data_IF_113957604567
#
_entry.id   IF_113957604567
#
_cell.length_a   1.000
_cell.length_b   1.000
_cell.length_c   1.000
_cell.angle_alpha   90.00
_cell.angle_beta   90.00
_cell.angle_gamma   90.00
#
_symmetry.space_group_name_H-M   'P 1'
#
loop_
_entity.id
_entity.type
_entity.pdbx_description
1 polymer ?
#
# COMPACT_ATOMS: atom_id res chain seq x y z
N UNK A 1 1.33 8.74 30.53
CA UNK A 1 2.92 8.23 30.17
C UNK A 1 3.57 9.39 30.16
N UNK A 2 4.48 9.50 30.92
CA UNK A 2 5.35 10.85 31.13
C UNK A 2 6.11 11.34 30.00
N UNK A 3 5.49 12.19 29.13
CA UNK A 3 5.94 12.97 27.78
C UNK A 3 7.11 13.13 27.56
N UNK A 4 7.95 13.06 28.98
CA UNK A 4 9.18 13.76 28.68
C UNK A 4 10.37 12.35 28.08
N UNK A 5 10.34 11.01 27.75
CA UNK A 5 11.29 10.21 27.84
C UNK A 5 11.05 9.93 26.39
N UNK A 6 12.25 9.84 25.70
CA UNK A 6 12.80 9.87 24.59
C UNK A 6 12.47 8.21 23.69
N UNK A 7 13.14 7.58 24.95
CA UNK A 7 12.51 6.04 24.11
C UNK A 7 11.33 5.54 25.52
N UNK A 8 10.71 4.65 25.66
CA UNK A 8 9.34 4.30 26.38
C UNK A 8 10.09 2.98 27.44
N UNK A 9 9.91 2.63 28.77
CA UNK A 9 10.54 2.46 29.81
C UNK A 9 10.76 0.99 29.52
N UNK A 10 9.49 0.29 28.70
CA UNK A 10 9.98 -1.47 27.71
C UNK A 10 11.40 -1.33 26.91
N UNK A 11 11.46 -0.22 26.46
CA UNK A 11 12.79 -0.51 25.41
C UNK A 11 14.26 -0.25 26.21
N UNK A 12 14.01 1.07 27.36
CA UNK A 12 14.96 0.70 28.16
C UNK A 12 15.52 -0.37 28.86
N UNK A 13 13.98 -0.90 29.70
CA UNK A 13 14.49 -2.28 29.97
C UNK A 13 15.06 -2.88 29.47
N UNK A 14 14.59 -3.44 28.26
CA UNK A 14 15.57 -4.39 27.51
C UNK A 14 16.96 -3.94 27.30
N UNK A 15 17.10 -2.82 26.88
CA UNK A 15 18.32 -2.39 26.62
C UNK A 15 19.60 -2.40 27.72
N UNK A 16 19.24 -2.07 29.21
CA UNK A 16 19.54 -2.34 30.54
C UNK A 16 19.80 -3.22 30.53
N UNK A 17 19.31 -4.49 30.40
CA UNK A 17 19.37 -6.21 30.19
C UNK A 17 20.71 -6.51 29.64
N UNK A 18 20.95 -5.89 27.98
CA UNK A 18 21.93 -6.21 27.75
C UNK A 18 23.32 -5.30 28.21
N UNK A 19 23.41 -4.13 28.39
CA UNK A 19 24.10 -3.41 29.13
C UNK A 19 24.73 -4.00 30.28
N UNK A 20 23.61 -4.35 30.90
CA UNK A 20 24.46 -5.37 32.81
C UNK A 20 24.94 -6.43 32.19
N UNK A 21 24.48 -7.55 31.26
CA UNK A 21 25.21 -8.35 30.36
C UNK A 21 26.38 -8.04 30.06
N UNK A 22 27.05 -6.91 29.73
CA UNK A 22 28.39 -6.45 28.75
C UNK A 22 28.52 -6.19 27.69
N UNK A 23 27.07 -6.48 27.09
CA UNK A 23 27.05 -6.02 25.88
C UNK A 23 26.21 -5.06 25.16
N UNK A 24 26.89 -3.98 24.52
CA UNK A 24 25.80 -2.68 23.60
C UNK A 24 24.75 -2.90 23.28
N UNK A 25 23.41 -2.37 23.62
CA UNK A 25 22.44 -2.19 22.42
C UNK A 25 21.93 -0.88 23.03
N UNK A 26 21.35 -0.71 21.32
CA UNK A 26 20.33 0.80 21.19
C UNK A 26 19.22 0.27 20.44
N UNK A 27 18.19 1.71 20.94
CA UNK A 27 17.35 1.32 20.02
C UNK A 27 17.26 2.07 19.02
N UNK A 28 17.07 2.06 17.24
CA UNK A 28 17.85 2.43 16.63
C UNK A 28 16.82 2.36 15.07
N UNK A 29 17.26 3.39 13.97
CA UNK A 29 16.15 3.65 13.02
C UNK A 29 15.14 4.69 12.98
N UNK A 30 14.29 3.65 12.31
CA UNK A 30 12.79 4.11 11.82
C UNK A 30 12.14 4.83 13.23
N UNK A 31 12.00 4.26 14.42
CA UNK A 31 11.56 4.90 15.77
C UNK A 31 12.58 5.96 16.09
N UNK A 32 13.60 6.03 15.48
CA UNK A 32 14.40 7.31 16.10
C UNK A 32 13.95 8.70 15.34
N UNK A 33 14.24 8.01 14.30
CA UNK A 33 13.70 8.86 13.08
C UNK A 33 12.51 9.81 13.74
N UNK A 34 11.31 8.95 13.78
CA UNK A 34 10.20 8.94 13.84
C UNK A 34 9.54 9.84 15.19
N UNK A 35 10.21 9.46 16.19
CA UNK A 35 10.20 9.84 16.95
C UNK A 35 11.06 11.38 17.63
N UNK A 36 12.11 12.10 16.99
CA UNK A 36 13.00 13.52 16.01
C UNK A 36 11.82 14.27 15.53
N UNK A 37 10.69 13.67 14.98
CA UNK A 37 9.69 14.19 13.79
C UNK A 37 8.22 14.09 14.81
N UNK A 38 8.49 14.15 16.24
CA UNK A 38 7.44 13.93 16.79
C UNK A 38 6.32 13.24 16.88
N UNK A 39 6.56 11.63 15.85
CA UNK A 39 5.84 11.04 15.31
C UNK A 39 4.86 9.95 17.10
N UNK A 40 4.29 9.29 16.86
CA UNK A 40 3.90 8.22 17.42
C UNK A 40 4.66 7.05 17.15
N UNK A 41 5.11 6.17 17.90
CA UNK A 41 5.92 4.67 17.67
C UNK A 41 4.91 3.95 17.79
N UNK A 42 4.94 2.74 16.61
CA UNK A 42 4.41 1.48 17.27
C UNK A 42 5.10 0.55 16.93
N UNK A 43 6.28 0.83 16.27
CA UNK A 43 7.03 -0.47 15.95
C UNK A 43 8.70 -0.28 16.60
N UNK A 44 9.31 -1.23 17.21
CA UNK A 44 10.64 -0.73 17.85
C UNK A 44 11.36 -1.50 17.45
N UNK A 45 12.63 -1.10 16.86
CA UNK A 45 14.21 -2.43 16.74
C UNK A 45 14.98 -1.45 17.35
N UNK A 46 15.88 -2.28 17.53
CA UNK A 46 16.89 -2.38 18.42
C UNK A 46 18.42 -2.62 17.79
N UNK A 47 18.85 -2.60 18.01
CA UNK A 47 20.58 -3.23 17.81
C UNK A 47 21.16 -3.43 18.87
N UNK A 48 22.59 -4.49 18.72
CA UNK A 48 23.17 -5.10 19.95
C UNK A 48 24.14 -5.76 19.47
N UNK A 49 25.68 -5.74 20.52
CA UNK A 49 27.13 -6.45 20.02
C UNK A 49 26.82 -7.79 20.43
N UNK A 50 25.76 -8.38 20.61
CA UNK A 50 25.01 -9.30 21.37
C UNK A 50 24.98 -10.25 20.23
N UNK A 51 25.36 -11.62 19.98
CA UNK A 51 25.80 -12.33 19.03
C UNK A 51 24.12 -13.16 19.46
N UNK A 52 23.58 -14.03 18.20
CA UNK A 52 21.89 -14.67 18.08
C UNK A 52 21.47 -15.07 19.46
N UNK A 53 22.67 -16.17 19.82
CA UNK A 53 22.80 -17.10 20.78
C UNK A 53 23.09 -16.58 22.42
N UNK A 54 23.57 -15.13 22.07
CA UNK A 54 24.16 -14.74 23.27
C UNK A 54 22.64 -13.78 23.84
N UNK A 55 21.81 -13.30 22.39
CA UNK A 55 20.90 -12.67 22.73
C UNK A 55 19.21 -13.08 23.29
N UNK A 56 19.17 -14.84 23.00
CA UNK A 56 18.52 -15.78 24.00
C UNK A 56 18.66 -16.16 25.49
N UNK A 57 19.77 -15.93 25.66
CA UNK A 57 20.17 -15.52 27.12
C UNK A 57 19.93 -14.22 27.81
N UNK A 58 20.28 -13.27 27.20
CA UNK A 58 20.08 -12.27 28.11
C UNK A 58 18.53 -12.11 28.09
N UNK A 59 17.74 -12.06 27.21
CA UNK A 59 16.08 -11.85 27.27
C UNK A 59 15.47 -13.27 27.36
N UNK A 60 16.15 -14.29 28.54
CA UNK A 60 15.49 -15.34 29.23
C UNK A 60 14.33 -14.89 29.74
N UNK A 61 13.32 -15.45 29.78
CA UNK A 61 11.79 -15.32 30.39
C UNK A 61 11.17 -14.67 29.58
N UNK A 62 11.83 -13.54 28.38
CA UNK A 62 11.02 -13.52 27.24
C UNK A 62 10.31 -14.76 26.27
N UNK A 63 9.42 -13.97 25.74
CA UNK A 63 8.50 -15.39 24.24
C UNK A 63 9.40 -14.01 23.31
N UNK A 64 10.37 -15.30 22.48
CA UNK A 64 11.10 -14.61 21.57
C UNK A 64 10.76 -15.82 20.23
N UNK A 65 10.35 -15.09 18.98
CA UNK A 65 10.16 -15.53 17.45
C UNK A 65 11.48 -15.15 16.86
N UNK A 66 11.89 -17.09 16.20
CA UNK A 66 13.10 -16.36 15.15
C UNK A 66 12.57 -15.93 13.73
N UNK A 67 12.16 -14.69 13.72
CA UNK A 67 11.92 -14.28 13.03
C UNK A 67 12.77 -13.99 11.68
N UNK A 68 13.88 -14.12 11.72
CA UNK A 68 15.36 -13.59 10.50
C UNK A 68 16.39 -14.10 11.38
N UNK A 69 16.54 -15.27 12.10
CA UNK A 69 17.83 -15.54 12.78
C UNK A 69 19.02 -15.63 11.90
N UNK A 70 18.73 -16.42 10.44
CA UNK A 70 19.64 -16.23 10.00
C UNK A 70 20.26 -15.37 9.30
N UNK A 71 20.02 -13.90 9.93
CA UNK A 71 20.07 -12.57 9.60
C UNK A 71 20.09 -11.88 10.54
N UNK A 72 20.35 -12.79 11.93
CA UNK A 72 20.93 -12.38 13.31
C UNK A 72 19.40 -10.97 13.96
N UNK A 73 18.67 -11.57 13.31
CA UNK A 73 17.30 -10.29 14.14
C UNK A 73 16.09 -11.71 14.57
N UNK A 74 15.84 -11.24 15.87
CA UNK A 74 14.29 -12.13 16.34
C UNK A 74 13.79 -11.04 16.97
N UNK A 75 12.23 -11.46 16.94
CA UNK A 75 11.27 -10.42 17.57
C UNK A 75 11.28 -11.24 19.01
N UNK A 76 11.06 -10.06 20.12
CA UNK A 76 10.54 -9.97 21.48
C UNK A 76 9.20 -9.84 21.82
N UNK A 77 9.14 -10.48 22.47
CA UNK A 77 7.22 -10.38 22.82
C UNK A 77 7.68 -9.91 24.09
N UNK A 78 6.80 -8.83 24.51
CA UNK A 78 6.89 -7.93 25.76
C UNK A 78 5.06 -7.47 26.20
N UNK A 79 4.90 -7.45 27.41
CA UNK A 79 3.38 -6.59 27.47
C UNK A 79 3.19 -5.37 26.68
N UNK A 80 4.05 -4.81 26.08
CA UNK A 80 3.96 -3.25 25.56
C UNK A 80 4.09 -3.35 24.53
N UNK A 81 4.28 -4.26 23.70
CA UNK A 81 4.53 -4.56 22.26
C UNK A 81 5.47 -6.11 21.96
N UNK A 82 5.62 -5.57 20.56
CA UNK A 82 6.72 -6.47 19.85
C UNK A 82 7.89 -5.53 19.72
N UNK A 83 9.11 -6.14 20.21
CA UNK A 83 10.39 -5.26 19.86
C UNK A 83 11.25 -6.16 18.75
N UNK A 84 11.81 -6.03 17.61
CA UNK A 84 12.60 -6.67 16.45
C UNK A 84 14.59 -6.00 17.29
N UNK A 85 15.05 -7.06 17.73
CA UNK A 85 16.40 -7.05 17.92
C UNK A 85 17.16 -7.90 17.16
N UNK A 86 18.10 -6.90 16.79
CA UNK A 86 19.22 -7.35 15.29
C UNK A 86 20.65 -7.31 15.75
N UNK A 87 21.10 -8.22 15.97
CA UNK A 87 22.93 -8.48 15.79
C UNK A 87 23.48 -7.04 15.36
N UNK A 88 24.79 -6.67 15.45
CA UNK A 88 25.19 -5.91 14.70
C UNK A 88 25.78 -6.56 13.35
N UNK A 89 25.55 -5.73 12.38
CA UNK A 89 25.61 -6.46 10.73
C UNK A 89 27.20 -5.61 9.82
N UNK A 90 28.17 -6.22 9.57
CA UNK A 90 28.77 -5.50 8.84
C UNK A 90 28.59 -5.87 7.06
N UNK A 91 28.46 -5.05 6.34
CA UNK A 91 28.64 -5.20 4.92
C UNK A 91 29.09 -6.34 4.47
N UNK A 92 28.36 -7.65 3.94
CA UNK A 92 28.70 -8.48 3.18
C UNK A 92 28.97 -8.54 1.71
N UNK A 93 30.20 -9.19 1.17
CA UNK A 93 29.89 -9.48 -0.38
C UNK A 93 28.47 -9.48 -0.67
N UNK A 94 27.90 -8.88 -1.61
CA UNK A 94 26.78 -9.07 -2.38
C UNK A 94 26.77 -9.95 -4.19
N UNK A 95 26.51 -11.02 -3.93
CA UNK A 95 26.07 -11.81 -5.02
C UNK A 95 25.03 -11.58 -5.91
N UNK A 96 23.85 -11.59 -5.67
CA UNK A 96 23.01 -11.29 -6.06
C UNK A 96 21.76 -10.12 -5.98
N UNK A 97 22.07 -9.35 -5.61
CA UNK A 97 21.46 -7.66 -5.12
C UNK A 97 20.62 -7.71 -4.16
N UNK A 98 20.56 -8.74 -2.96
CA UNK A 98 19.78 -8.94 -2.33
C UNK A 98 19.88 -9.50 -0.58
N UNK A 99 20.67 -10.50 -1.00
CA UNK A 99 21.32 -11.01 0.03
C UNK A 99 22.96 -11.19 -0.15
N UNK A 100 23.52 -10.82 1.48
CA UNK A 100 25.30 -11.36 1.23
C UNK A 100 25.10 -12.82 1.46
N UNK A 101 25.75 -13.41 0.80
CA UNK A 101 26.15 -14.79 0.71
C UNK A 101 26.38 -15.10 2.25
N UNK A 102 26.88 -14.70 3.13
CA UNK A 102 26.90 -14.63 4.55
C UNK A 102 26.96 -13.75 5.57
N UNK A 103 26.24 -13.49 6.41
CA UNK A 103 25.94 -12.14 7.30
C UNK A 103 27.20 -12.28 8.36
N UNK A 104 28.18 -11.15 8.43
CA UNK A 104 28.91 -11.32 9.17
C UNK A 104 28.85 -10.34 10.22
N UNK A 105 28.62 -11.19 11.56
CA UNK A 105 28.17 -10.46 13.01
C UNK A 105 29.65 -9.35 13.19
N UNK A 106 29.14 -8.02 14.02
CA UNK A 106 30.48 -7.09 14.19
C UNK A 106 29.87 -6.65 15.68
N UNK A 107 30.70 -6.22 16.03
CA UNK A 107 30.89 -5.72 17.33
C UNK A 107 31.24 -3.87 17.25
N UNK A 108 30.82 -3.44 16.21
CA UNK A 108 30.91 -1.93 15.85
C UNK A 108 29.12 -1.79 15.49
N UNK A 109 28.97 -0.48 16.37
CA UNK A 109 27.59 -0.46 16.14
C UNK A 109 27.76 0.81 14.63
N UNK A 110 29.08 1.64 14.53
CA UNK A 110 29.45 2.52 13.75
C UNK A 110 29.00 1.69 11.97
N UNK A 111 29.28 0.52 11.81
CA UNK A 111 29.83 -0.10 11.09
C UNK A 111 28.10 -0.85 11.00
N UNK A 112 27.31 -0.99 11.96
CA UNK A 112 26.31 -1.55 11.50
C UNK A 112 25.23 -0.26 11.24
N UNK A 113 25.35 1.00 11.79
CA UNK A 113 24.87 2.31 11.11
C UNK A 113 25.23 2.61 10.01
N UNK A 114 26.53 2.18 9.34
CA UNK A 114 27.12 2.56 7.91
C UNK A 114 26.44 1.53 6.57
N UNK A 115 25.56 0.23 7.03
CA UNK A 115 25.17 -0.47 6.20
C UNK A 115 23.83 0.35 5.85
N UNK A 116 23.17 0.78 6.51
CA UNK A 116 21.75 1.52 6.50
C UNK A 116 22.00 1.87 5.05
N UNK A 117 19.93 2.26 4.63
CA UNK A 117 19.94 3.21 3.09
C UNK A 117 20.09 4.55 3.61
N UNK A 118 20.12 5.48 4.43
CA UNK A 118 19.57 6.48 4.57
C UNK A 118 20.11 7.23 6.18
N UNK A 119 20.54 8.45 6.17
CA UNK A 119 21.05 8.93 7.25
C UNK A 119 19.91 9.10 8.40
N UNK A 120 19.22 9.55 7.86
CA UNK A 120 17.37 9.45 8.70
C UNK A 120 17.15 8.60 9.42
N UNK A 121 18.01 6.89 9.01
CA UNK A 121 17.77 5.52 9.54
C UNK A 121 18.89 5.48 10.04
N UNK A 122 19.58 5.94 9.77
CA UNK A 122 21.35 5.61 10.85
C UNK A 122 22.07 6.25 12.12
N UNK A 123 20.60 6.29 12.66
CA UNK A 123 20.80 6.77 13.98
C UNK A 123 20.42 5.79 14.96
N UNK A 124 20.92 6.14 15.87
CA UNK A 124 20.69 4.93 17.29
C UNK A 124 20.64 5.74 19.00
N UNK A 125 19.66 4.74 19.88
CA UNK A 125 19.67 5.86 20.98
C UNK A 125 19.44 4.67 22.27
N UNK A 126 20.67 5.28 23.54
CA UNK A 126 20.24 4.95 24.67
C UNK A 126 20.29 5.31 25.89
N UNK A 127 19.91 5.45 26.67
CA UNK A 127 19.81 6.78 28.03
C UNK A 127 21.81 6.90 28.55
N UNK A 128 22.33 5.92 28.22
CA UNK A 128 23.85 5.89 28.58
C UNK A 128 24.65 6.98 27.74
N UNK A 129 23.92 6.52 26.36
CA UNK A 129 25.13 7.12 24.94
C UNK A 129 24.41 8.34 24.80
N UNK A 130 22.99 8.70 25.48
CA UNK A 130 22.26 9.72 24.06
C UNK A 130 21.95 8.95 23.03
N UNK A 131 22.11 10.30 21.91
CA UNK A 131 22.00 9.93 20.52
C UNK A 131 23.12 10.18 19.78
N UNK A 132 23.11 8.84 19.30
CA UNK A 132 24.49 8.67 18.07
C UNK A 132 23.91 8.45 16.98
N UNK A 133 24.69 9.92 16.41
CA UNK A 133 23.93 10.47 14.56
C UNK A 133 25.56 10.86 14.54
N UNK A 134 26.18 9.48 13.82
CA UNK A 134 27.26 9.73 13.15
C UNK A 134 27.25 9.93 11.42
N UNK A 135 26.37 9.95 10.94
CA UNK A 135 26.22 10.36 9.48
C UNK A 135 25.25 11.50 9.56
N UNK A 136 25.26 12.48 10.37
CA UNK A 136 24.27 13.29 10.13
C UNK A 136 22.52 13.40 9.66
N UNK A 137 22.21 12.63 9.80
CA UNK A 137 20.70 11.78 10.34
C UNK A 137 20.21 13.30 10.90
N UNK A 138 20.37 14.20 11.88
CA UNK A 138 19.05 14.85 12.22
C UNK A 138 19.20 16.07 12.00
N UNK A 139 20.18 16.34 11.31
CA UNK A 139 20.77 17.50 10.39
C UNK A 139 19.87 17.47 9.62
N UNK A 140 20.13 16.66 8.48
CA UNK A 140 19.31 15.91 7.02
C UNK A 140 18.07 15.97 7.70
N UNK A 141 17.35 15.73 8.54
CA UNK A 141 15.79 15.54 9.16
C UNK A 141 15.38 16.75 9.17
N UNK A 142 15.92 17.62 10.08
CA UNK A 142 16.03 18.91 10.02
C UNK A 142 15.69 20.56 9.01
N UNK A 143 16.63 19.58 8.16
CA UNK A 143 16.92 20.07 6.64
C UNK A 143 15.70 19.90 5.55
N UNK A 144 14.75 18.87 6.21
CA UNK A 144 14.15 18.29 4.97
C UNK A 144 14.52 16.96 4.02
N UNK A 145 15.54 16.74 3.83
CA UNK A 145 16.62 16.20 3.02
C UNK A 145 17.00 14.40 3.19
N UNK A 146 16.38 14.11 2.19
CA UNK A 146 16.71 12.34 2.50
C UNK A 146 17.99 11.88 1.34
N UNK A 147 19.39 11.43 1.75
CA UNK A 147 20.16 11.50 1.73
C UNK A 147 21.03 9.87 2.01
N UNK A 148 21.11 9.42 0.77
CA UNK A 148 21.97 7.91 1.38
C UNK A 148 23.09 7.75 2.54
N UNK A 149 23.58 6.78 2.96
CA UNK A 149 24.78 6.49 4.03
C UNK A 149 25.60 6.18 2.92
N UNK A 150 27.24 6.66 2.99
CA UNK A 150 27.83 6.52 2.23
C UNK A 150 27.65 6.76 0.72
N UNK A 151 27.91 6.26 -0.11
CA UNK A 151 28.11 6.54 -1.43
C UNK A 151 26.62 5.94 -2.25
N UNK A 152 25.82 6.55 -2.72
CA UNK A 152 25.15 6.45 -3.01
C UNK A 152 24.65 5.60 -3.97
N UNK A 153 25.31 5.46 -5.09
CA UNK A 153 25.13 4.21 -6.46
C UNK A 153 25.62 2.78 -5.73
N UNK A 154 26.72 2.58 -4.98
CA UNK A 154 26.94 1.48 -4.22
C UNK A 154 26.07 0.99 -3.19
N UNK A 155 25.24 1.88 -2.71
CA UNK A 155 23.90 1.77 -1.55
C UNK A 155 22.30 1.22 -2.24
N UNK A 156 22.75 1.48 -3.52
CA UNK A 156 21.68 1.18 -4.63
C UNK A 156 21.80 -0.12 -5.77
N UNK A 157 23.11 -0.35 -5.94
CA UNK A 157 23.60 -1.78 -6.32
C UNK A 157 23.92 -2.45 -5.36
N UNK A 158 23.99 -2.54 -3.80
CA UNK A 158 23.95 -4.02 -2.88
C UNK A 158 22.28 -4.43 -2.79
N UNK A 159 21.57 -3.19 -3.15
CA UNK A 159 19.69 -3.71 -2.59
C UNK A 159 18.92 -2.16 -3.54
N UNK A 160 18.66 -2.62 -4.94
CA UNK A 160 18.23 -1.51 -5.64
C UNK A 160 16.45 -1.26 -5.10
N UNK A 161 15.97 -2.17 -4.15
CA UNK A 161 14.85 -1.49 -3.37
C UNK A 161 15.04 -0.40 -3.00
N UNK A 162 16.09 -0.30 -2.24
CA UNK A 162 16.40 1.30 -1.94
C UNK A 162 16.34 2.18 -2.57
N UNK A 163 15.84 2.19 -4.00
CA UNK A 163 15.60 3.33 -4.64
C UNK A 163 13.73 3.54 -4.12
N UNK A 164 13.48 2.15 -4.53
CA UNK A 164 11.71 2.23 -3.87
C UNK A 164 11.37 2.84 -2.35
N UNK A 165 12.21 2.72 -1.72
CA UNK A 165 12.48 3.26 -0.37
C UNK A 165 12.89 4.69 -0.33
N UNK A 166 13.69 5.17 -1.01
CA UNK A 166 14.20 6.59 -1.51
C UNK A 166 12.78 7.14 -1.60
N UNK A 167 11.97 7.20 -2.50
CA UNK A 167 10.99 7.39 -3.57
C UNK A 167 9.68 7.58 -2.51
N UNK A 168 9.42 6.28 -1.07
CA UNK A 168 8.89 6.45 -0.41
C UNK A 168 8.79 7.23 0.96
N UNK A 169 10.20 7.63 1.43
CA UNK A 169 10.30 8.08 2.04
C UNK A 169 10.73 9.67 1.85
N UNK A 170 10.60 10.21 0.78
CA UNK A 170 10.42 11.28 0.16
C UNK A 170 9.37 11.98 0.05
N UNK A 171 8.08 10.61 -0.41
CA UNK A 171 6.58 11.11 -0.27
C UNK A 171 5.74 10.86 1.31
N UNK A 172 6.37 10.55 1.42
CA UNK A 172 5.95 9.77 3.31
C UNK A 172 6.19 11.29 4.19
N UNK A 173 7.42 11.39 4.18
CA UNK A 173 7.86 12.67 4.97
C UNK A 173 8.42 13.73 4.44
N UNK A 174 7.98 13.99 3.54
CA UNK A 174 7.83 15.08 2.31
C UNK A 174 9.62 16.00 2.51
N UNK A 175 10.42 14.88 2.34
CA UNK A 175 11.65 15.16 2.28
C UNK A 175 12.24 15.33 0.90
N UNK A 176 12.86 16.52 0.35
CA UNK A 176 13.90 16.59 -0.75
C UNK A 176 15.04 15.56 -0.89
N UNK A 177 15.23 14.95 -1.87
CA UNK A 177 16.10 13.60 -2.17
C UNK A 177 17.12 14.88 -2.57
N UNK A 178 18.17 14.07 -1.39
CA UNK A 178 20.26 15.23 -1.96
C UNK A 178 20.60 14.38 -3.80
N UNK A 179 21.27 15.86 -4.21
CA UNK A 179 21.57 15.74 -4.98
C UNK A 179 22.17 14.55 -6.01
N UNK A 180 23.20 14.29 -5.24
CA UNK A 180 23.97 12.46 -5.46
C UNK A 180 23.02 11.75 -5.40
N UNK A 181 22.01 11.49 -4.05
CA UNK A 181 21.37 10.16 -3.63
C UNK A 181 20.52 10.27 -5.05
N UNK A 182 19.73 11.38 -5.48
CA UNK A 182 18.65 11.53 -6.96
C UNK A 182 19.34 10.85 -8.47
N UNK A 183 20.73 11.63 -8.34
CA UNK A 183 21.08 11.17 -9.66
C UNK A 183 21.84 9.28 -9.50
N UNK A 184 22.20 9.11 -8.43
CA UNK A 184 21.87 7.61 -8.70
C UNK A 184 20.69 6.86 -8.51
N UNK A 185 19.70 7.17 -8.07
CA UNK A 185 18.37 6.80 -8.18
C UNK A 185 18.36 6.38 -9.93
N UNK A 186 18.45 7.41 -10.91
CA UNK A 186 18.20 6.77 -12.15
C UNK A 186 19.41 6.62 -12.77
N UNK A 187 20.79 6.22 -12.77
CA UNK A 187 22.08 5.40 -13.02
C UNK A 187 21.48 4.06 -12.62
N UNK A 188 21.07 3.86 -11.09
CA UNK A 188 20.71 2.57 -10.47
C UNK A 188 19.41 1.62 -10.81
N UNK A 189 18.40 2.83 -11.62
CA UNK A 189 17.03 1.86 -11.68
C UNK A 189 16.81 0.69 -12.26
N UNK A 190 18.05 0.40 -13.25
CA UNK A 190 17.54 -0.98 -14.08
C UNK A 190 17.78 -2.43 -13.12
N UNK A 191 18.43 -2.01 -11.51
CA UNK A 191 18.59 -3.04 -10.69
C UNK A 191 17.09 -3.43 -10.10
N UNK A 192 16.39 -2.69 -10.10
CA UNK A 192 14.90 -2.71 -9.88
C UNK A 192 14.33 -3.96 -10.71
N UNK A 193 14.60 -4.68 -11.77
CA UNK A 193 14.33 -5.87 -12.88
C UNK A 193 14.86 -7.19 -11.92
N UNK A 194 15.35 -6.97 -10.77
CA UNK A 194 16.02 -7.92 -10.30
C UNK A 194 15.60 -8.05 -8.87
N UNK A 195 14.76 -6.98 -8.39
CA UNK A 195 13.98 -6.92 -7.25
C UNK A 195 12.49 -8.07 -7.21
N UNK A 196 12.39 -8.90 -6.19
CA UNK A 196 10.98 -9.55 -6.13
C UNK A 196 9.72 -8.83 -6.52
N UNK A 197 8.81 -9.52 -7.02
CA UNK A 197 7.37 -8.50 -7.40
C UNK A 197 6.57 -8.64 -5.84
N UNK A 198 6.68 -8.71 -4.90
CA UNK A 198 6.13 -8.91 -3.51
C UNK A 198 6.99 -7.41 -3.16
N UNK A 199 8.33 -7.32 -3.04
CA UNK A 199 9.11 -6.14 -2.10
C UNK A 199 8.61 -4.77 -3.11
N UNK A 200 8.75 -4.78 -4.44
CA UNK A 200 8.22 -3.46 -4.91
C UNK A 200 6.74 -3.40 -4.98
N UNK A 201 6.06 -4.23 -4.74
CA UNK A 201 4.56 -4.09 -4.15
C UNK A 201 4.58 -3.75 -2.92
N UNK A 202 4.76 -3.94 -1.93
CA UNK A 202 4.62 -3.43 -0.64
C UNK A 202 5.61 -2.09 -0.27
N UNK A 203 6.40 -1.35 -0.87
CA UNK A 203 6.92 -0.43 -1.11
C UNK A 203 6.05 0.67 -1.82
N UNK A 204 5.22 0.25 -3.03
CA UNK A 204 4.91 0.84 -4.05
C UNK A 204 3.03 1.23 -2.81
N UNK A 205 2.79 0.54 -2.27
CA UNK A 205 1.73 -0.29 -1.99
C UNK A 205 1.38 1.04 -0.12
N UNK A 206 2.92 0.98 0.12
CA UNK A 206 3.21 2.29 1.47
C UNK A 206 3.14 3.88 0.25
N UNK A 207 3.58 3.76 -0.28
CA UNK A 207 3.41 5.37 -0.84
C UNK A 207 2.69 5.59 -1.03
N UNK A 208 1.16 4.91 -2.06
CA UNK A 208 0.03 5.01 -2.17
C UNK A 208 -0.44 4.85 -1.35
N UNK A 209 -0.56 4.48 -0.11
CA UNK A 209 -1.50 4.88 1.01
C UNK A 209 -0.98 5.49 1.86
N UNK A 210 -0.08 6.08 2.56
CA UNK A 210 0.90 6.97 3.54
C UNK A 210 1.52 8.22 2.51
N UNK A 211 1.59 8.57 1.66
CA UNK A 211 1.78 10.07 1.17
C UNK A 211 0.69 10.64 0.56
N UNK A 212 0.61 11.75 1.17
CA UNK A 212 -0.32 12.73 0.77
C UNK A 212 -0.55 13.31 -0.77
N UNK A 213 0.72 13.58 -1.25
CA UNK A 213 1.20 13.62 -2.87
C UNK A 213 1.91 12.82 -3.27
N UNK A 214 1.51 11.47 -3.79
CA UNK A 214 2.52 10.35 -4.03
C UNK A 214 3.21 11.00 -5.64
N UNK A 215 2.00 11.98 -6.61
CA UNK A 215 2.48 12.25 -7.73
C UNK A 215 3.42 13.14 -7.61
N UNK A 216 3.74 13.66 -6.76
CA UNK A 216 4.84 14.75 -6.62
C UNK A 216 6.08 14.23 -7.11
N UNK A 217 6.45 13.46 -5.81
CA UNK A 217 7.48 12.57 -6.17
C UNK A 217 7.47 12.22 -7.46
N UNK A 218 6.84 11.01 -7.87
CA UNK A 218 6.66 9.99 -8.98
C UNK A 218 6.94 11.06 -10.18
N UNK A 219 6.71 12.14 -10.27
CA UNK A 219 6.93 13.02 -11.37
C UNK A 219 8.15 13.15 -12.21
N UNK A 220 8.96 13.30 -10.80
CA UNK A 220 10.62 13.43 -10.98
C UNK A 220 11.10 12.37 -11.49
N UNK A 221 10.66 11.26 -11.11
CA UNK A 221 10.99 9.79 -11.17
C UNK A 221 9.99 8.82 -12.18
N UNK A 222 9.42 9.31 -13.17
CA UNK A 222 8.37 8.99 -13.68
C UNK A 222 9.32 7.53 -14.70
N UNK A 223 10.41 7.87 -15.04
CA UNK A 223 11.48 6.86 -15.68
C UNK A 223 11.36 5.18 -14.53
N UNK A 224 11.44 5.61 -13.22
CA UNK A 224 11.51 4.45 -12.54
C UNK A 224 10.25 3.92 -12.65
N UNK A 225 8.87 4.05 -12.63
CA UNK A 225 7.97 3.39 -13.00
C UNK A 225 7.73 2.95 -14.67
N UNK A 226 8.38 3.23 -15.32
CA UNK A 226 8.70 2.51 -16.86
C UNK A 226 9.43 1.46 -16.50
N UNK A 227 10.74 1.53 -15.96
CA UNK A 227 11.26 0.13 -15.28
C UNK A 227 10.75 -0.87 -14.95
N UNK A 228 9.30 -0.17 -13.58
CA UNK A 228 8.54 -1.08 -13.04
C UNK A 228 7.21 -1.93 -13.94
N UNK A 229 6.84 -0.90 -15.02
CA UNK A 229 5.55 -1.41 -15.71
C UNK A 229 6.33 -0.79 -16.92
N UNK A 230 7.17 -1.75 -17.73
CA UNK A 230 7.29 -1.83 -19.20
C UNK A 230 6.29 -0.90 -20.01
N UNK A 231 4.95 -1.23 -20.11
CA UNK A 231 4.12 -0.74 -20.66
C UNK A 231 4.23 0.79 -20.98
N UNK A 232 4.26 1.32 -20.12
CA UNK A 232 4.65 2.68 -19.80
C UNK A 232 5.54 3.43 -21.30
N UNK A 233 6.75 2.65 -21.07
CA UNK A 233 7.90 3.21 -22.12
C UNK A 233 7.45 3.51 -23.68
N UNK A 234 6.48 3.21 -24.19
CA UNK A 234 5.98 3.75 -25.39
C UNK A 234 5.63 5.63 -25.80
N UNK A 235 5.14 5.97 -24.56
CA UNK A 235 4.18 6.82 -23.88
C UNK A 235 5.38 8.10 -23.25
N UNK A 236 6.16 7.70 -22.93
CA UNK A 236 7.33 8.29 -21.93
C UNK A 236 7.61 9.90 -22.19
N UNK A 237 7.39 9.87 -23.42
CA UNK A 237 7.40 11.25 -24.14
C UNK A 237 5.98 12.14 -23.67
N UNK A 238 4.72 11.59 -23.65
CA UNK A 238 4.04 12.34 -23.52
C UNK A 238 3.87 13.04 -22.00
N UNK A 239 4.20 14.55 -21.73
CA UNK A 239 4.17 15.05 -20.43
C UNK A 239 3.01 15.14 -20.19
N UNK A 240 1.87 15.83 -21.18
CA UNK A 240 0.24 16.24 -20.75
C UNK A 240 0.15 15.33 -20.37
N UNK A 241 -0.28 13.97 -21.24
CA UNK A 241 -0.55 12.97 -20.24
C UNK A 241 -0.18 12.27 -18.63
N UNK A 242 0.81 12.31 -18.79
CA UNK A 242 1.45 11.94 -17.60
C UNK A 242 1.27 13.04 -16.05
N UNK A 243 1.62 14.48 -16.67
CA UNK A 243 0.78 15.18 -15.77
C UNK A 243 -0.62 15.61 -15.05
N UNK A 244 -1.14 15.13 -15.68
CA UNK A 244 -2.65 14.84 -15.62
C UNK A 244 -2.71 13.48 -14.73
N UNK A 245 -2.13 12.24 -14.99
CA UNK A 245 -2.56 11.03 -14.12
C UNK A 245 -2.14 10.98 -13.01
N UNK A 246 -0.59 12.30 -12.70
CA UNK A 246 -0.03 12.54 -11.29
C UNK A 246 -1.20 13.25 -10.72
N UNK A 247 -1.49 14.10 -11.48
CA UNK A 247 -2.74 15.11 -10.77
C UNK A 247 -3.89 14.25 -10.24
N UNK A 248 -4.18 13.13 -10.97
CA UNK A 248 -5.38 12.57 -10.57
C UNK A 248 -4.75 11.65 -9.34
N UNK A 249 -3.64 11.02 -9.56
CA UNK A 249 -3.19 10.48 -8.22
C UNK A 249 -3.46 11.63 -7.04
N UNK A 250 -2.82 12.42 -6.99
CA UNK A 250 -2.87 13.49 -5.70
C UNK A 250 -4.10 14.16 -5.25
N UNK A 251 -4.66 13.57 -6.19
CA UNK A 251 -6.48 14.07 -5.72
C UNK A 251 -7.69 12.91 -5.00
N UNK A 252 -6.58 11.55 -5.71
CA UNK A 252 -7.07 10.49 -5.26
C UNK A 252 -7.35 10.03 -3.89
N UNK A 253 -8.28 9.33 -2.94
CA UNK A 253 -8.01 9.16 -1.36
C UNK A 253 -7.16 8.47 -1.73
N UNK A 254 -6.23 8.42 -0.51
CA UNK A 254 -5.03 7.51 0.00
C UNK A 254 -5.74 5.60 0.05
N UNK A 255 -4.64 4.98 -0.61
CA UNK A 255 -5.02 3.58 -0.48
C UNK A 255 -4.41 3.24 -1.89
N UNK A 256 -3.76 1.52 -2.03
CA UNK A 256 -3.17 1.86 -3.46
C UNK A 256 -3.82 1.39 -4.56
N UNK A 257 -5.45 0.47 -4.18
CA UNK A 257 -6.24 0.28 -5.40
C UNK A 257 -6.65 1.51 -6.38
N UNK A 258 -6.67 3.15 -6.01
CA UNK A 258 -7.66 3.90 -6.30
C UNK A 258 -6.14 4.75 -6.84
N UNK A 259 -4.92 4.92 -6.10
CA UNK A 259 -4.10 5.70 -6.60
C UNK A 259 -3.26 4.51 -8.22
N UNK A 260 -3.27 3.59 -7.84
CA UNK A 260 -2.73 2.68 -9.09
C UNK A 260 -3.67 2.94 -10.07
N UNK A 261 -4.97 2.64 -9.64
CA UNK A 261 -6.08 2.83 -11.27
C UNK A 261 -5.71 4.47 -11.75
N UNK A 262 -5.39 5.72 -11.30
CA UNK A 262 -4.71 6.55 -11.74
C UNK A 262 -3.62 6.59 -12.34
N UNK A 263 -2.29 6.20 -11.75
CA UNK A 263 -1.54 5.66 -12.48
C UNK A 263 -1.62 4.66 -13.46
N UNK A 264 -2.14 4.09 -13.56
CA UNK A 264 -2.65 3.29 -15.07
C UNK A 264 -3.62 4.27 -16.18
N UNK A 265 -4.13 5.13 -15.96
CA UNK A 265 -4.85 5.83 -16.46
C UNK A 265 -4.11 6.63 -17.58
N UNK A 266 -2.77 6.66 -17.17
CA UNK A 266 -1.86 7.36 -17.94
C UNK A 266 -1.63 6.55 -19.19
N UNK A 267 -1.83 5.74 -19.37
CA UNK A 267 -1.71 4.45 -20.50
C UNK A 267 -2.68 4.97 -21.72
N UNK A 268 -4.28 5.39 -20.58
CA UNK A 268 -5.85 5.79 -21.88
C UNK A 268 -5.33 7.37 -22.47
N UNK A 269 -4.37 7.77 -21.20
CA UNK A 269 -4.60 9.86 -21.38
C UNK A 269 -3.50 9.85 -22.63
N UNK A 270 -2.71 8.63 -22.70
CA UNK A 270 -1.70 8.62 -23.71
C UNK A 270 -2.26 8.37 -25.34
N UNK A 271 -3.01 7.68 -25.09
CA UNK A 271 -4.07 7.51 -26.64
C UNK A 271 -3.64 5.96 -26.88
N UNK A 272 -3.76 5.26 -25.91
CA UNK A 272 -4.24 3.27 -25.90
C UNK A 272 -5.87 3.80 -26.00
N UNK A 273 -5.92 2.32 -27.31
CA UNK A 273 -7.50 2.37 -27.14
C UNK A 273 -7.85 1.49 -25.86
N UNK A 274 -9.37 1.49 -25.85
CA UNK A 274 -10.09 0.78 -24.61
C UNK A 274 -9.17 -0.69 -24.61
N UNK A 275 -9.34 -1.49 -25.13
CA UNK A 275 -8.88 -2.96 -25.23
C UNK A 275 -7.07 -2.80 -24.83
N UNK A 276 -6.30 -2.22 -25.58
CA UNK A 276 -4.73 -1.95 -25.38
C UNK A 276 -4.55 -1.66 -23.55
N UNK A 277 -5.61 -0.84 -23.43
CA UNK A 277 -5.32 -0.53 -21.76
C UNK A 277 -5.72 -1.23 -21.23
N UNK A 278 -6.45 -2.00 -21.53
CA UNK A 278 -6.99 -2.47 -20.06
C UNK A 278 -6.24 -4.00 -20.40
N UNK A 279 -5.53 -4.44 -21.75
CA UNK A 279 -4.90 -5.52 -21.70
C UNK A 279 -3.61 -5.04 -20.79
N UNK A 280 -2.83 -3.81 -20.98
CA UNK A 280 -1.64 -2.85 -20.76
C UNK A 280 -2.36 -3.19 -18.63
N UNK A 281 -3.21 -2.38 -18.66
CA UNK A 281 -3.63 -2.44 -17.01
C UNK A 281 -3.27 -3.75 -16.19
N UNK A 282 -4.04 -4.62 -16.98
CA UNK A 282 -3.83 -6.16 -16.79
C UNK A 282 -1.86 -6.48 -16.08
N UNK A 283 -1.69 -6.65 -17.22
CA UNK A 283 -0.37 -7.14 -17.30
C UNK A 283 0.38 -6.28 -15.92
N UNK A 284 0.59 -5.04 -16.51
CA UNK A 284 1.30 -3.93 -15.21
C UNK A 284 0.77 -4.70 -13.23
N UNK A 285 -0.48 -4.95 -13.36
CA UNK A 285 -1.29 -5.26 -11.88
C UNK A 285 -0.85 -6.81 -11.84
N UNK A 286 -0.78 -7.17 -13.05
CA UNK A 286 -0.61 -9.25 -12.57
C UNK A 286 1.12 -8.87 -12.47
N UNK A 287 1.86 -8.21 -12.88
CA UNK A 287 3.59 -8.32 -12.49
C UNK A 287 3.42 -7.78 -10.76
N UNK A 288 2.63 -6.85 -10.66
CA UNK A 288 2.82 -6.79 -8.87
C UNK A 288 2.65 -8.11 -7.75
N UNK A 289 2.08 -8.66 -8.67
CA UNK A 289 1.03 -10.38 -7.72
C UNK A 289 0.16 -10.07 -6.78
N UNK A 290 -0.57 -8.72 -6.83
CA UNK A 290 -1.57 -8.33 -5.76
C UNK A 290 -2.47 -9.75 -5.12
N UNK A 291 -3.44 -9.59 -4.07
CA UNK A 291 -4.16 -10.37 -3.77
C UNK A 291 -5.50 -10.00 -4.98
N UNK A 292 -6.34 -11.53 -5.35
CA UNK A 292 -7.31 -11.61 -6.58
C UNK A 292 -8.49 -10.62 -5.82
N UNK A 293 -8.76 -10.02 -4.54
CA UNK A 293 -9.22 -8.72 -4.40
C UNK A 293 -8.83 -7.78 -4.63
N UNK A 294 -7.58 -7.10 -4.76
CA UNK A 294 -6.72 -6.25 -4.96
C UNK A 294 -7.16 -5.86 -6.47
N UNK A 295 -6.44 -6.74 -7.56
CA UNK A 295 -6.61 -6.55 -8.54
C UNK A 295 -8.06 -6.55 -9.10
N UNK A 296 -9.07 -7.37 -8.41
CA UNK A 296 -10.68 -7.30 -9.12
C UNK A 296 -10.56 -5.81 -8.68
N UNK A 297 -10.29 -5.35 -7.81
CA UNK A 297 -11.27 -3.78 -7.21
C UNK A 297 -10.11 -2.91 -8.65
N UNK A 298 -9.04 -2.52 -9.00
CA UNK A 298 -8.33 -2.25 -9.65
C UNK A 298 -8.68 -1.98 -11.70
N UNK A 299 -8.78 -3.58 -12.04
CA UNK A 299 -9.78 -3.52 -12.92
C UNK A 299 -10.96 -3.49 -12.96
N UNK A 300 -11.84 -3.30 -12.16
CA UNK A 300 -12.88 -2.63 -11.94
C UNK A 300 -12.98 -0.97 -12.17
N UNK A 301 -12.50 -0.67 -11.60
CA UNK A 301 -12.12 1.38 -12.22
C UNK A 301 -11.53 1.14 -13.36
N UNK A 302 -10.84 0.50 -13.86
CA UNK A 302 -10.29 0.32 -15.46
C UNK A 302 -11.78 -0.10 -16.43
N UNK A 303 -12.19 -0.57 -15.94
CA UNK A 303 -13.38 -0.51 -17.12
C UNK A 303 -14.32 0.20 -16.92
N UNK A 304 -14.52 1.09 -16.08
CA UNK A 304 -15.46 2.23 -15.72
C UNK A 304 -15.22 3.46 -15.95
N UNK A 305 -13.71 3.82 -16.35
CA UNK A 305 -13.21 5.34 -16.39
C UNK A 305 -13.97 6.13 -17.19
N UNK A 306 -14.03 5.26 -18.49
CA UNK A 306 -14.10 6.36 -19.30
C UNK A 306 -16.10 6.26 -19.31
N UNK A 307 -16.96 5.77 -19.00
CA UNK A 307 -18.12 5.51 -18.50
C UNK A 307 -18.68 7.10 -17.60
N UNK A 308 -20.01 7.20 -18.22
CA UNK A 308 -20.48 8.70 -17.63
C UNK A 308 -20.62 8.26 -16.19
N UNK A 309 -20.87 9.26 -15.18
CA UNK A 309 -21.59 8.98 -14.01
C UNK A 309 -22.99 8.86 -13.99
N UNK A 310 -23.42 7.83 -13.07
CA UNK A 310 -24.84 7.82 -12.81
C UNK A 310 -25.79 9.69 -13.02
N UNK A 311 -26.70 9.60 -13.03
CA UNK A 311 -27.42 10.97 -13.30
C UNK A 311 -28.62 10.87 -12.57
N UNK A 312 -29.34 9.45 -12.35
CA UNK A 312 -30.35 9.56 -11.66
C UNK A 312 -30.27 8.07 -10.30
N UNK A 313 -31.42 8.11 -9.33
CA UNK A 313 -31.06 6.96 -8.12
C UNK A 313 -31.21 5.74 -9.12
N UNK A 314 -31.84 5.36 -10.07
CA UNK A 314 -32.14 3.96 -10.61
C UNK A 314 -30.53 3.84 -11.21
N UNK A 315 -30.35 5.07 -12.23
CA UNK A 315 -29.04 4.41 -12.61
C UNK A 315 -27.96 4.18 -11.58
N UNK A 316 -28.02 4.91 -10.91
CA UNK A 316 -26.91 4.29 -9.48
C UNK A 316 -27.22 2.98 -8.82
N UNK A 317 -28.04 2.60 -8.71
CA UNK A 317 -29.12 1.22 -8.45
C UNK A 317 -28.50 0.18 -9.80
N UNK A 318 -28.66 0.60 -11.04
CA UNK A 318 -28.46 -0.34 -12.01
C UNK A 318 -26.92 -0.61 -12.13
N UNK A 319 -25.66 0.66 -11.24
CA UNK A 319 -24.34 0.32 -11.39
C UNK A 319 -23.80 -0.51 -10.21
N UNK A 320 -24.76 -0.05 -9.22
CA UNK A 320 -24.26 -0.99 -7.77
C UNK A 320 -24.85 -2.28 -8.29
N UNK A 321 -25.60 -2.79 -8.76
CA UNK A 321 -25.94 -4.10 -9.66
C UNK A 321 -24.83 -4.59 -10.22
N UNK A 322 -24.54 -3.80 -10.97
CA UNK A 322 -23.11 -4.04 -12.20
C UNK A 322 -21.97 -4.46 -11.43
N UNK A 323 -21.46 -3.35 -10.65
CA UNK A 323 -20.15 -3.37 -10.46
C UNK A 323 -19.99 -3.63 -8.80
N UNK A 324 -21.15 -3.25 -7.84
CA UNK A 324 -21.02 -3.06 -6.23
C UNK A 324 -21.18 -1.90 -5.66
N UNK A 325 -21.53 -2.08 -5.18
CA UNK A 325 -21.13 -0.56 -4.32
C UNK A 325 -20.02 0.13 -3.27
N UNK A 326 -19.19 -0.65 -3.40
CA UNK A 326 -17.53 -0.25 -3.23
C UNK A 326 -16.90 0.46 -4.64
N UNK A 327 -17.34 -0.15 -6.03
CA UNK A 327 -16.86 0.67 -7.06
C UNK A 327 -17.73 1.11 -7.69
N UNK A 328 -18.70 1.78 -7.17
CA UNK A 328 -19.39 2.66 -7.31
C UNK A 328 -18.91 4.43 -6.28
N UNK A 329 -18.59 3.78 -4.99
CA UNK A 329 -17.61 4.98 -4.44
C UNK A 329 -16.85 5.56 -4.91
N UNK A 330 -15.36 4.17 -5.52
CA UNK A 330 -14.76 4.64 -5.70
C UNK A 330 -14.59 5.33 -7.18
N UNK A 331 -15.60 4.75 -8.17
CA UNK A 331 -15.78 5.30 -9.30
C UNK A 331 -16.24 7.36 -9.09
N UNK A 332 -16.86 7.37 -8.23
CA UNK A 332 -16.95 8.92 -7.76
C UNK A 332 -16.09 9.71 -7.26
N UNK A 333 -15.12 9.22 -5.94
CA UNK A 333 -14.08 9.36 -5.65
C UNK A 333 -13.06 9.98 -7.20
N UNK A 334 -13.03 8.82 -8.15
CA UNK A 334 -12.12 8.89 -9.68
C UNK A 334 -12.32 10.27 -9.99
N UNK A 335 -13.81 9.80 -10.89
CA UNK A 335 -14.84 11.40 -11.20
C UNK A 335 -14.33 12.47 -10.62
N UNK A 336 -14.40 12.62 -9.49
CA UNK A 336 -14.41 13.78 -8.24
C UNK A 336 -12.60 14.65 -8.61
N UNK A 337 -11.62 13.32 -8.59
CA UNK A 337 -9.84 13.68 -8.88
C UNK A 337 -9.75 14.12 -9.99
N UNK A 338 -11.00 13.40 -11.06
CA UNK A 338 -10.87 14.14 -12.71
C UNK A 338 -11.43 15.49 -13.19
N UNK A 339 -11.79 16.32 -12.01
CA UNK A 339 -12.56 17.26 -11.88
C UNK A 339 -14.36 17.56 -12.51
N UNK A 340 -14.75 16.19 -12.10
CA UNK A 340 -16.13 16.01 -12.13
C UNK A 340 -17.13 16.21 -10.98
N UNK A 341 -16.39 17.25 -10.31
CA UNK A 341 -17.13 17.16 -9.05
C UNK A 341 -18.74 17.44 -8.91
N UNK A 342 -19.36 18.38 -9.46
CA UNK A 342 -21.03 18.73 -9.56
C UNK A 342 -21.52 17.15 -9.91
N UNK A 343 -21.05 16.72 -10.82
CA UNK A 343 -21.79 15.16 -11.09
C UNK A 343 -21.76 14.30 -10.14
N UNK A 344 -20.12 14.15 -9.57
CA UNK A 344 -19.76 13.39 -8.69
C UNK A 344 -20.51 13.54 -7.26
N UNK A 345 -20.84 14.51 -7.00
CA UNK A 345 -21.06 14.99 -5.99
C UNK A 345 -22.97 14.58 -5.95
N UNK A 346 -23.88 14.87 -7.21
CA UNK A 346 -24.88 14.42 -7.23
C UNK A 346 -25.24 12.67 -7.01
N UNK A 347 -23.91 11.98 -7.74
CA UNK A 347 -24.22 10.89 -8.14
C UNK A 347 -23.96 9.92 -6.33
N UNK A 348 -23.38 10.85 -5.56
CA UNK A 348 -23.05 10.48 -4.00
C UNK A 348 -24.30 10.54 -3.14
N UNK A 349 -25.23 11.68 -3.64
CA UNK A 349 -26.34 12.16 -2.68
C UNK A 349 -26.96 10.42 -3.27
N UNK A 350 -27.46 10.26 -4.22
CA UNK A 350 -27.98 9.35 -4.95
C UNK A 350 -27.54 7.78 -4.37
N UNK A 351 -26.09 7.76 -4.02
CA UNK A 351 -25.58 6.58 -3.45
C UNK A 351 -26.32 6.33 -1.75
N UNK A 352 -25.55 7.52 -0.95
CA UNK A 352 -26.32 7.82 0.23
C UNK A 352 -27.68 7.34 0.39
N UNK A 353 -28.49 8.52 -0.59
CA UNK A 353 -29.82 8.05 -0.18
C UNK A 353 -30.14 6.40 -0.40
N UNK A 354 -29.38 5.36 -1.62
CA UNK A 354 -29.84 4.22 -1.31
C UNK A 354 -29.32 3.41 -0.17
N UNK A 355 -28.38 3.39 0.23
CA UNK A 355 -28.09 3.01 1.80
C UNK A 355 -29.07 3.05 2.84
N UNK A 356 -29.67 4.77 3.32
CA UNK A 356 -30.29 4.68 3.86
C UNK A 356 -31.42 4.37 4.01
N UNK A 357 -32.29 4.15 2.81
CA UNK A 357 -33.34 3.97 2.50
C UNK A 357 -33.57 2.19 2.49
N UNK A 358 -32.29 1.38 2.23
CA UNK A 358 -31.86 0.28 1.98
C UNK A 358 -32.27 0.15 0.56
N UNK A 359 -32.56 0.43 -0.05
CA UNK A 359 -32.88 0.51 -1.32
C UNK A 359 -32.36 -1.02 -2.35
N UNK A 360 -32.96 -1.97 -2.75
CA UNK A 360 -32.92 -2.98 -3.21
C UNK A 360 -32.07 -2.71 -4.67
N UNK A 361 -30.54 -3.04 -4.82
CA UNK A 361 -29.65 -3.02 -5.95
C UNK A 361 -29.42 -4.39 -6.08
N UNK A 362 -29.26 -5.49 -5.57
CA UNK A 362 -28.80 -6.78 -5.89
C UNK A 362 -29.56 -8.10 -5.68
N UNK A 363 -30.06 -9.07 -6.00
CA UNK A 363 -30.66 -10.43 -5.75
C UNK A 363 -30.50 -10.52 -4.32
N UNK A 364 -29.48 -10.60 -3.79
CA UNK A 364 -29.48 -10.95 -2.45
C UNK A 364 -30.51 -9.66 -1.13
N UNK A 365 -30.77 -8.44 -1.97
CA UNK A 365 -31.88 -7.36 -1.26
C UNK A 365 -33.09 -7.98 -1.84
N UNK A 366 -33.50 -8.53 -2.59
CA UNK A 366 -34.78 -9.22 -2.95
C UNK A 366 -35.79 -10.01 -1.24
N UNK A 367 -36.47 -9.36 -0.97
CA UNK A 367 -37.44 -10.19 -0.13
C UNK A 367 -38.06 -11.61 -0.25
N UNK A 368 -37.48 -11.80 -1.19
CA UNK A 368 -37.35 -13.34 -1.59
C UNK A 368 -36.09 -14.00 -2.30
N UNK A 369 -36.32 -15.32 -2.00
CA UNK A 369 -34.60 -15.97 -2.37
C UNK A 369 -34.95 -17.17 -2.96
N UNK A 370 -34.04 -17.75 -3.42
CA UNK A 370 -33.87 -18.98 -4.71
C UNK A 370 -34.77 -20.30 -4.03
N UNK A 371 -35.47 -20.48 -2.56
CA UNK A 371 -35.69 -21.60 -2.05
C UNK A 371 -37.59 -21.24 -1.81
N UNK A 372 -37.56 -19.78 -1.90
CA UNK A 372 -38.82 -19.33 -1.93
C UNK A 372 -39.70 -19.77 -3.61
N UNK A 373 -38.77 -19.01 -4.21
CA UNK A 373 -39.12 -19.47 -5.85
C UNK A 373 -39.35 -21.25 -6.56
N UNK A 374 -38.63 -22.18 -5.63
CA UNK A 374 -38.57 -22.80 -5.97
C UNK A 374 -40.36 -23.71 -4.56
N UNK A 375 -40.42 -22.60 -3.84
CA UNK A 375 -41.31 -23.41 -3.11
C UNK A 375 -42.96 -23.29 -3.88
N UNK A 376 -42.72 -22.64 -4.81
CA UNK A 376 -43.89 -22.02 -5.43
C UNK A 376 -43.88 -22.65 -6.90
N UNK A 377 -43.11 -23.74 -7.16
CA UNK A 377 -42.88 -24.67 -8.83
C UNK A 377 -41.53 -24.16 -9.64
N UNK A 378 -40.93 -22.86 -9.27
CA UNK A 378 -39.59 -22.74 -10.00
C UNK A 378 -38.88 -23.83 -10.19
N UNK A 379 -38.01 -24.30 -11.53
CA UNK A 379 -36.89 -25.21 -11.51
C UNK A 379 -35.88 -24.85 -10.81
N UNK A 380 -35.13 -25.74 -10.33
CA UNK A 380 -34.03 -24.91 -9.49
C UNK A 380 -32.85 -25.02 -10.59
N UNK A 381 -31.63 -24.02 -10.05
CA UNK A 381 -30.37 -23.67 -10.92
C UNK A 381 -30.70 -22.56 -11.66
N UNK A 382 -30.61 -22.95 -12.93
CA UNK A 382 -30.63 -21.47 -13.93
C UNK A 382 -31.96 -20.83 -14.17
N UNK A 383 -32.89 -21.35 -13.70
CA UNK A 383 -34.22 -20.38 -14.04
C UNK A 383 -34.75 -20.38 -12.69
N UNK A 384 -34.21 -20.08 -11.83
CA UNK A 384 -34.24 -19.93 -10.54
C UNK A 384 -33.61 -18.47 -10.63
N UNK A 385 -32.18 -18.36 -10.97
CA UNK A 385 -31.34 -17.13 -11.06
C UNK A 385 -31.93 -16.40 -12.06
N UNK A 386 -32.27 -16.57 -13.15
CA UNK A 386 -33.15 -16.04 -13.87
C UNK A 386 -34.22 -15.68 -14.06
N UNK A 387 -34.89 -15.86 -13.00
CA UNK A 387 -36.73 -14.93 -12.26
C UNK A 387 -36.10 -14.45 -11.63
N UNK A 388 -35.18 -14.99 -10.80
CA UNK A 388 -34.54 -13.17 -9.44
C UNK A 388 -34.08 -12.31 -10.23
N UNK A 389 -33.40 -12.31 -11.37
CA UNK A 389 -32.77 -11.18 -12.18
C UNK A 389 -33.94 -10.55 -12.68
N UNK A 390 -35.10 -11.01 -12.82
CA UNK A 390 -36.33 -10.22 -13.73
C UNK A 390 -36.99 -9.34 -12.50
N UNK A 391 -37.02 -10.21 -11.34
CA UNK A 391 -37.79 -10.17 -10.43
C UNK A 391 -37.03 -8.19 -10.13
N UNK A 392 -35.51 -8.31 -9.75
CA UNK A 392 -34.42 -7.38 -9.48
C UNK A 392 -34.99 -6.88 -10.48
N UNK A 393 -34.81 -6.47 -11.52
CA UNK A 393 -35.02 -5.67 -12.69
C UNK A 393 -36.03 -4.74 -12.42
N UNK A 394 -36.92 -5.48 -12.54
CA UNK A 394 -38.28 -4.80 -12.00
C UNK A 394 -38.54 -4.08 -10.69
N UNK A 395 -38.00 -4.29 -9.73
CA UNK A 395 -37.37 -3.68 -8.49
C UNK A 395 -37.30 -2.33 -8.38
N UNK A 396 -35.55 -2.58 -9.40
CA UNK A 396 -34.76 -1.24 -9.53
C UNK A 396 -35.38 -0.20 -10.68
N UNK A 397 -36.46 -0.68 -11.70
CA UNK A 397 -37.39 -0.17 -12.05
C UNK A 397 -38.53 0.82 -11.89
N UNK A 398 -38.70 0.45 -10.29
CA UNK A 398 -40.00 0.77 -9.63
C UNK A 398 -41.45 0.46 -10.48
N UNK A 399 -41.25 -0.66 -11.28
CA UNK A 399 -42.71 -1.16 -11.24
C UNK A 399 -43.04 -2.40 -10.67
N UNK A 400 -42.06 -2.95 -10.12
CA UNK A 400 -42.91 -3.86 -8.63
C UNK A 400 -41.70 -3.28 -7.18
N UNK A 401 -42.89 -3.81 -6.16
CA UNK A 401 -42.59 -3.29 -4.67
C UNK A 401 -41.43 -4.31 -4.28
N UNK A 402 -40.87 -4.14 -3.42
CA UNK A 402 -39.66 -5.33 -2.89
C UNK A 402 -39.87 -5.98 -1.67
N UNK A 403 -41.45 -6.55 -2.06
CA UNK A 403 -42.53 -7.26 -0.61
C UNK A 403 -42.12 -8.81 -1.46
N UNK A 404 -42.44 -9.55 -0.16
CA UNK A 404 -42.24 -11.06 -0.62
C UNK A 404 -43.75 -11.53 -1.30
N UNK A 405 -44.60 -11.06 -1.11
CA UNK A 405 -46.34 -11.66 -1.40
C UNK A 405 -45.97 -10.98 -3.41
N UNK A 406 -45.56 -9.99 -3.95
CA UNK A 406 -45.86 -9.26 -4.94
C UNK A 406 -44.92 -9.94 -5.35
N UNK A 407 -43.44 -10.16 -5.07
CA UNK A 407 -42.35 -10.80 -5.62
C UNK A 407 -43.06 -12.16 -6.21
N UNK A 408 -43.68 -13.07 -5.56
CA UNK A 408 -43.90 -14.47 -5.56
C UNK A 408 -45.23 -13.84 -6.59
N UNK A 409 -46.22 -13.60 -6.98
CA UNK A 409 -47.23 -13.37 -7.58
C UNK A 409 -46.51 -13.26 -9.08
N UNK A 410 -45.77 -12.34 -8.80
CA UNK A 410 -44.67 -11.58 -10.22
C UNK A 410 -44.08 -12.72 -10.68
N UNK A 411 -43.48 -13.71 -10.09
CA UNK A 411 -42.96 -14.92 -9.77
C UNK A 411 -43.82 -15.76 -10.90
N UNK A 412 -44.81 -16.20 -10.39
CA UNK A 412 -45.79 -17.19 -10.69
C UNK A 412 -46.36 -16.61 -12.57
N UNK A 413 -46.26 -15.59 -12.27
CA UNK A 413 -46.73 -14.75 -14.16
C UNK A 413 -45.90 -15.13 -14.82
N UNK A 414 -44.59 -15.29 -14.77
CA UNK A 414 -43.53 -15.25 -15.39
C UNK A 414 -42.98 -16.84 -15.36
N UNK A 415 -43.32 -17.78 -14.79
CA UNK A 415 -43.57 -18.91 -14.76
C UNK A 415 -44.25 -19.80 -15.74
N UNK A 416 -45.84 -18.95 -16.18
CA UNK A 416 -46.93 -19.04 -16.91
C UNK A 416 -46.98 -18.67 -18.01
N UNK A 417 -45.87 -18.13 -18.83
CA UNK A 417 -45.38 -17.13 -19.53
C UNK A 417 -43.33 -18.28 -20.48
N UNK A 418 -42.87 -19.14 -19.54
CA UNK A 418 -42.06 -19.79 -20.21
C UNK A 418 -42.29 -21.05 -20.47
#
# INVERSE_FOLDING_TARGET
MNTNEFIPEFIKSLINRFESSGFEAYAVGGCIRDRLLGMHQHDWDMCTSAAPDEVYKVLDGFEIIPTGIRHGTVTVITPDGSVEVTTFRGDGEYTDSRHPESVRFINSLTEDLKRRDFTINAMAYSDRSGLVDIFGGKADLKAGILRCVGEPEKRFTEDALRIMRALRFSAVYKLSIEASTASAIHICKNGLKNISAERIYAELKKIFALAEHPGMILRDYFDILAVLFPEFTPYLCNVKARKQALYVIDNLPGGFSLRMSGLLYFLRLSGADKDEYKAAASSAVTRLKPTKKTYRRIMKLVDVQDCPLPDSLKATRLFINKYGEQPCRDFIAWKTACGFDAPAARTEEFLNRICEDSLCCSVSDLAVNGRDLISIGVPGGEMTGYILNLLLTEVINDNLKNERTALLNRAVQYLQKA
#
